data_IF_410226436173
#
_entry.id   IF_410226436173
#
_cell.length_a   1.000
_cell.length_b   1.000
_cell.length_c   1.000
_cell.angle_alpha   90.00
_cell.angle_beta   90.00
_cell.angle_gamma   90.00
#
_symmetry.space_group_name_H-M   'P 1'
#
loop_
_entity.id
_entity.type
_entity.pdbx_description
1 polymer ?
#
# COMPACT_ATOMS: atom_id res chain seq x y z
N UNK A 1 -2.83 -29.46 -17.20
CA UNK A 1 -2.18 -29.69 -15.67
C UNK A 1 -0.96 -28.54 -15.44
N UNK A 2 -1.32 -27.34 -16.31
CA UNK A 2 -0.08 -26.68 -16.16
C UNK A 2 -0.79 -24.85 -15.94
N UNK A 3 -2.67 -24.81 -15.07
CA UNK A 3 -2.92 -23.57 -15.46
C UNK A 3 -2.43 -23.51 -13.73
N UNK A 4 -2.90 -24.42 -13.00
CA UNK A 4 -2.46 -24.40 -11.13
C UNK A 4 -1.54 -23.33 -10.98
N UNK A 5 -0.04 -23.53 -11.08
CA UNK A 5 0.76 -23.14 -10.90
C UNK A 5 1.21 -22.09 -11.81
N UNK A 6 0.75 -21.06 -12.41
CA UNK A 6 0.32 -20.18 -13.14
C UNK A 6 -0.31 -19.24 -12.25
N UNK A 7 -1.50 -19.85 -12.01
CA UNK A 7 -2.53 -19.09 -10.85
C UNK A 7 -1.77 -18.88 -9.48
N UNK A 8 -1.31 -19.90 -9.05
CA UNK A 8 -0.43 -19.48 -7.57
C UNK A 8 0.74 -18.55 -7.93
N UNK A 9 1.50 -18.66 -8.90
CA UNK A 9 2.05 -17.17 -9.11
C UNK A 9 2.07 -16.10 -9.46
N UNK A 10 0.58 -15.76 -9.81
CA UNK A 10 0.37 -14.35 -9.93
C UNK A 10 -0.56 -13.93 -8.32
N UNK A 11 -1.24 -15.15 -8.13
CA UNK A 11 -1.43 -14.95 -6.63
C UNK A 11 -0.63 -14.32 -5.91
N UNK A 12 0.40 -14.74 -5.78
CA UNK A 12 1.78 -14.42 -5.18
C UNK A 12 2.05 -12.86 -5.45
N UNK A 13 2.30 -12.93 -6.68
CA UNK A 13 2.67 -11.65 -7.11
C UNK A 13 1.80 -10.16 -6.95
N UNK A 14 0.58 -10.93 -6.56
CA UNK A 14 -0.57 -9.76 -6.65
C UNK A 14 -0.60 -9.70 -4.98
N UNK A 15 -0.50 -10.03 -4.45
CA UNK A 15 0.00 -10.26 -2.96
C UNK A 15 0.97 -9.78 -2.31
N UNK A 16 2.49 -9.90 -2.92
CA UNK A 16 3.15 -8.92 -3.09
C UNK A 16 2.95 -7.39 -3.62
N UNK A 17 3.03 -7.53 -4.48
CA UNK A 17 2.18 -5.80 -4.91
C UNK A 17 1.21 -4.74 -3.84
N UNK A 18 0.04 -6.26 -3.44
CA UNK A 18 -0.90 -5.47 -2.38
C UNK A 18 0.07 -4.61 -1.34
N UNK A 19 0.34 -6.15 -0.85
CA UNK A 19 1.07 -5.45 0.83
C UNK A 19 2.12 -4.52 0.37
N UNK A 20 2.89 -3.88 -0.54
CA UNK A 20 3.66 -3.71 -0.69
C UNK A 20 3.25 -1.83 -1.07
N UNK A 21 2.33 -1.72 -1.77
CA UNK A 21 0.99 -0.77 -1.74
C UNK A 21 0.42 -0.67 -0.77
N UNK A 22 -0.10 -1.32 0.12
CA UNK A 22 -0.35 -0.60 2.03
C UNK A 22 0.74 -0.40 2.26
N UNK A 23 1.59 -0.78 2.46
CA UNK A 23 2.73 -0.23 3.47
C UNK A 23 2.71 1.29 2.82
N UNK A 24 2.63 2.03 1.79
CA UNK A 24 2.86 3.44 1.27
C UNK A 24 2.09 3.87 1.74
N UNK A 25 0.71 3.59 0.71
CA UNK A 25 -0.59 3.85 1.90
C UNK A 25 -0.54 4.42 3.02
N UNK A 26 -0.34 3.00 4.01
CA UNK A 26 -0.55 3.24 5.83
C UNK A 26 0.66 4.08 5.99
N UNK A 27 1.61 4.75 5.03
CA UNK A 27 2.84 5.40 6.01
C UNK A 27 2.07 6.48 5.70
N UNK A 28 0.88 7.33 5.18
CA UNK A 28 0.69 8.33 5.02
C UNK A 28 -0.61 8.49 6.19
N UNK A 29 -1.11 7.79 7.00
CA UNK A 29 -1.43 6.99 7.86
C UNK A 29 -1.33 7.35 9.35
N UNK A 30 -0.10 6.63 9.14
CA UNK A 30 0.45 6.87 10.34
C UNK A 30 1.31 8.12 10.72
N UNK A 31 1.48 9.27 10.16
CA UNK A 31 1.49 10.82 10.03
C UNK A 31 1.05 11.15 10.89
N UNK A 32 0.13 10.99 11.45
CA UNK A 32 -0.31 11.06 13.05
C UNK A 32 -1.41 9.62 13.27
N UNK A 33 -1.00 9.91 14.19
CA UNK A 33 -1.85 8.14 15.31
C UNK A 33 -3.45 8.93 15.43
N UNK A 34 -3.85 9.49 15.61
CA UNK A 34 -4.76 10.37 16.01
C UNK A 34 -6.01 11.19 14.81
N UNK A 35 -5.15 12.07 14.39
CA UNK A 35 -5.65 12.95 13.32
C UNK A 35 -5.63 12.42 11.84
N UNK A 36 -6.70 13.12 11.31
CA UNK A 36 -7.20 12.43 9.58
C UNK A 36 -6.12 12.97 8.85
N UNK A 37 -5.78 12.11 7.81
CA UNK A 37 -4.86 12.62 6.81
C UNK A 37 -5.53 14.18 5.91
N UNK A 38 -6.41 14.27 5.99
CA UNK A 38 -7.01 15.26 5.68
C UNK A 38 -6.77 16.46 6.59
N UNK A 39 -6.94 16.24 7.23
CA UNK A 39 -6.47 17.37 9.13
C UNK A 39 -5.05 17.58 8.68
N UNK A 40 -4.39 16.37 8.70
CA UNK A 40 -2.45 16.83 8.89
C UNK A 40 -2.21 17.20 7.64
N UNK A 41 -2.48 16.86 6.36
CA UNK A 41 -2.44 17.50 5.14
C UNK A 41 -1.56 16.53 4.37
N UNK A 42 -1.83 15.72 3.13
CA UNK A 42 -0.63 14.31 2.81
C UNK A 42 0.90 14.46 2.24
N UNK A 43 -0.05 16.08 1.49
CA UNK A 43 1.20 16.35 1.28
C UNK A 43 2.55 17.63 1.40
N UNK A 44 2.11 17.91 2.86
CA UNK A 44 2.46 19.06 3.65
C UNK A 44 4.19 18.80 3.72
N UNK A 45 5.12 17.70 3.38
CA UNK A 45 6.55 17.54 3.43
C UNK A 45 6.93 17.04 2.33
N UNK A 46 7.75 17.64 1.73
CA UNK A 46 7.96 17.57 0.20
C UNK A 46 9.04 16.16 0.45
N UNK A 47 9.89 16.15 1.59
CA UNK A 47 11.00 14.53 1.73
C UNK A 47 10.37 13.69 1.75
N UNK A 48 9.10 13.43 2.73
CA UNK A 48 8.48 12.33 2.67
C UNK A 48 7.21 11.84 1.76
N UNK A 49 7.25 12.83 1.02
CA UNK A 49 6.27 12.72 -0.84
C UNK A 49 7.38 12.02 -1.46
N UNK A 50 8.60 12.52 -1.59
CA UNK A 50 9.59 12.15 -2.64
C UNK A 50 10.01 10.35 -2.40
N UNK A 51 10.05 10.22 -0.55
CA UNK A 51 10.35 8.84 -0.05
C UNK A 51 9.45 8.07 -0.38
N UNK A 52 8.32 8.18 -0.46
CA UNK A 52 6.94 7.90 -0.71
C UNK A 52 7.20 7.06 -2.76
N UNK A 53 7.22 8.46 -3.10
CA UNK A 53 7.49 7.57 -4.88
C UNK A 53 8.42 7.49 -5.20
N UNK A 54 9.51 7.55 -4.32
CA UNK A 54 11.03 6.54 -4.55
C UNK A 54 10.48 4.85 -4.11
N UNK A 55 10.11 4.93 -3.31
CA UNK A 55 9.65 3.49 -2.97
C UNK A 55 8.61 2.84 -4.09
N UNK A 56 7.78 3.80 -4.45
CA UNK A 56 6.98 3.15 -5.28
C UNK A 56 7.25 2.87 -6.57
N UNK A 57 8.37 3.33 -7.01
CA UNK A 57 9.22 3.40 -8.45
C UNK A 57 10.08 2.02 -8.01
N UNK A 58 11.16 1.78 -6.69
CA UNK A 58 11.30 0.62 -6.39
C UNK A 58 10.78 -0.76 -6.58
N UNK A 59 9.30 -0.56 -5.75
CA UNK A 59 8.40 -1.56 -5.96
C UNK A 59 8.04 -1.79 -7.19
N UNK A 60 7.64 -0.94 -8.16
CA UNK A 60 7.19 -1.66 -9.45
C UNK A 60 8.20 -2.06 -9.84
N UNK A 61 9.24 -1.77 -9.88
CA UNK A 61 10.59 -2.08 -10.46
C UNK A 61 11.06 -3.71 -10.58
N UNK A 62 10.63 -3.53 -9.16
CA UNK A 62 10.68 -5.68 -8.85
C UNK A 62 10.06 -6.60 -9.74
N UNK A 63 8.47 -6.07 -10.37
CA UNK A 63 7.78 -6.37 -10.97
C UNK A 63 8.04 -6.32 -12.62
N UNK A 64 8.36 -5.18 -12.69
CA UNK A 64 8.26 -4.94 -14.38
C UNK A 64 9.56 -5.00 -15.21
N UNK A 65 10.57 -4.99 -14.31
CA UNK A 65 11.87 -5.25 -14.67
C UNK A 65 12.42 -6.59 -14.65
N UNK A 66 12.69 -7.31 -16.41
CA UNK A 66 13.26 -8.74 -16.10
C UNK A 66 14.22 -9.35 -15.20
N UNK A 67 15.13 -8.28 -15.16
CA UNK A 67 16.44 -9.52 -14.21
C UNK A 67 15.90 -9.24 -12.75
N UNK A 68 14.97 -8.31 -12.25
CA UNK A 68 14.51 -8.31 -10.94
C UNK A 68 13.38 -9.19 -10.94
N UNK A 69 12.21 -9.54 -11.52
CA UNK A 69 11.14 -10.79 -11.65
C UNK A 69 11.78 -11.87 -11.17
N UNK A 70 12.86 -12.49 -11.63
CA UNK A 70 13.73 -13.50 -10.95
C UNK A 70 14.31 -13.37 -9.84
N UNK A 71 14.47 -12.50 -9.37
CA UNK A 71 15.39 -12.19 -8.13
C UNK A 71 13.99 -12.44 -7.09
N UNK A 72 12.85 -12.05 -6.80
CA UNK A 72 11.74 -11.46 -6.62
C UNK A 72 10.59 -12.57 -6.81
N UNK A 73 10.91 -13.20 -7.54
CA UNK A 73 9.80 -14.90 -7.55
C UNK A 73 8.30 -14.02 -7.96
N UNK A 74 8.89 -13.00 -8.88
CA UNK A 74 7.43 -12.53 -8.85
C UNK A 74 6.82 -13.26 -11.08
N UNK A 75 5.37 -12.45 -11.16
CA UNK A 75 4.80 -12.82 -12.77
C UNK A 75 4.65 -11.20 -13.13
N UNK A 76 4.32 -11.26 -14.63
CA UNK A 76 3.95 -9.90 -14.76
C UNK A 76 2.19 -9.93 -14.95
N UNK A 77 1.62 -9.23 -14.41
CA UNK A 77 0.12 -9.54 -14.23
C UNK A 77 -0.58 -8.44 -15.09
N UNK A 78 -1.66 -8.43 -15.79
CA UNK A 78 -2.34 -8.28 -16.34
C UNK A 78 -3.47 -6.72 -15.56
N UNK A 79 -3.88 -6.45 -16.43
CA UNK A 79 -4.41 -4.89 -16.35
C UNK A 79 -5.96 -5.18 -14.85
N UNK A 80 -6.35 -6.12 -15.41
CA UNK A 80 -7.40 -6.65 -14.62
C UNK A 80 -7.10 -6.94 -12.82
N UNK A 81 -5.74 -7.98 -12.39
CA UNK A 81 -5.24 -7.92 -11.77
C UNK A 81 -4.61 -6.81 -11.13
N UNK A 82 -3.84 -5.80 -11.82
CA UNK A 82 -3.41 -4.94 -11.37
C UNK A 82 -4.54 -3.72 -10.90
N UNK A 83 -5.81 -3.80 -11.50
CA UNK A 83 -6.68 -3.22 -10.57
C UNK A 83 -7.39 -3.77 -8.96
N UNK A 84 -7.47 -5.50 -9.09
CA UNK A 84 -8.02 -5.82 -8.07
C UNK A 84 -6.42 -5.81 -7.01
N UNK A 85 -5.13 -5.17 -7.03
CA UNK A 85 -4.37 -5.07 -6.13
C UNK A 85 -4.24 -3.44 -5.67
N UNK A 86 -4.43 -2.20 -6.79
CA UNK A 86 -4.66 -1.24 -6.64
C UNK A 86 -6.12 -0.86 -5.51
N UNK A 87 -6.33 -1.29 -5.97
CA UNK A 87 -8.03 -1.53 -4.93
C UNK A 87 -7.88 -1.79 -3.81
N UNK A 88 -7.50 -3.10 -3.95
CA UNK A 88 -7.17 -3.81 -2.31
C UNK A 88 -6.44 -3.40 -1.55
N UNK A 89 -5.32 -2.43 -2.18
CA UNK A 89 -4.63 -1.49 -1.22
C UNK A 89 -4.67 -0.11 -1.11
N UNK A 90 -5.57 0.44 -1.67
CA UNK A 90 -6.53 1.60 -1.26
C UNK A 90 -7.32 1.91 -0.57
N UNK A 91 -7.62 0.36 -0.19
CA UNK A 91 -8.85 0.23 0.72
C UNK A 91 -8.19 0.80 2.49
N UNK A 92 -7.10 0.29 2.56
CA UNK A 92 -6.24 0.65 3.88
C UNK A 92 -6.44 1.82 4.29
N UNK A 93 -6.55 2.92 3.28
CA UNK A 93 -6.62 4.29 3.31
C UNK A 93 -8.05 4.39 4.26
N UNK A 94 -8.63 4.12 4.05
CA UNK A 94 -10.11 3.99 4.06
C UNK A 94 -10.00 3.49 5.37
N UNK A 95 -9.67 1.83 5.77
CA UNK A 95 -10.08 1.23 7.10
C UNK A 95 -8.95 2.17 8.46
N UNK A 96 -8.13 2.76 8.00
CA UNK A 96 -7.56 3.69 9.14
C UNK A 96 -7.89 4.47 9.44
N UNK A 97 -8.81 5.81 8.32
CA UNK A 97 -9.63 6.60 8.42
C UNK A 97 -10.82 6.52 9.02
N UNK A 98 -11.02 5.44 9.50
CA UNK A 98 -12.53 4.77 9.94
C UNK A 98 -11.91 4.69 11.25
N UNK A 99 -11.24 3.72 11.42
CA UNK A 99 -10.16 3.59 12.75
C UNK A 99 -9.86 4.90 13.62
N UNK A 100 -9.17 5.95 13.13
CA UNK A 100 -8.91 7.09 13.95
C UNK A 100 -10.36 7.76 13.77
N UNK A 101 -11.10 8.17 13.13
CA UNK A 101 -12.35 8.26 13.44
C UNK A 101 -13.00 7.75 15.00
N UNK A 102 -12.77 7.01 14.58
CA UNK A 102 -13.91 6.11 16.19
C UNK A 102 -12.52 6.42 17.20
N UNK A 103 -11.44 6.40 16.67
CA UNK A 103 -11.00 6.42 18.15
C UNK A 103 -10.91 7.79 18.56
N UNK A 104 -11.49 8.95 17.81
CA UNK A 104 -11.64 10.56 18.18
C UNK A 104 -12.43 10.71 18.48
N UNK A 105 -13.86 9.66 18.32
CA UNK A 105 -15.41 9.75 18.75
C UNK A 105 -15.09 9.19 20.56
N UNK A 106 -14.28 7.92 20.62
CA UNK A 106 -13.55 7.35 22.27
C UNK A 106 -13.10 8.26 23.05
N UNK A 107 -12.62 9.29 22.40
CA UNK A 107 -11.47 10.19 23.22
C UNK A 107 -10.33 9.91 23.43
N UNK A 108 -9.59 8.81 22.72
CA UNK A 108 -8.35 8.30 22.64
C UNK A 108 -7.53 9.42 22.46
N UNK A 109 -7.88 10.08 21.77
CA UNK A 109 -6.77 11.31 21.03
C UNK A 109 -6.47 12.16 22.71
N UNK A 110 -7.44 12.23 23.70
CA UNK A 110 -7.20 13.23 24.77
C UNK A 110 -6.32 12.24 25.88
N UNK A 111 -6.33 11.08 26.37
CA UNK A 111 -5.22 10.34 26.76
C UNK A 111 -3.82 10.80 25.97
N UNK A 112 -3.45 10.72 24.78
CA UNK A 112 -1.97 10.96 24.49
C UNK A 112 -1.62 12.42 24.91
N UNK A 113 -1.65 13.48 25.94
CA UNK A 113 -1.49 14.15 26.29
C UNK A 113 -1.13 14.52 27.45
#
# INVERSE_FOLDING_TARGET
>A
MGDNHAIHADALTMAFATLGLIQLFHAYNVKSVYQSILTVGPFKSKTFNWSILVSFILLMATIVVEPLEGIFHVTKLDLSQWGIVIGGSFSMIIIVEIVKFVQRKLGFDKNAI
#
